data_IF_763270372148
#
_entry.id   IF_763270372148
#
_cell.length_a   1.000
_cell.length_b   1.000
_cell.length_c   1.000
_cell.angle_alpha   90.00
_cell.angle_beta   90.00
_cell.angle_gamma   90.00
#
_symmetry.space_group_name_H-M   'P 1'
#
loop_
_entity.id
_entity.type
_entity.pdbx_description
1 polymer ?
#
# COMPACT_ATOMS: atom_id res chain seq x y z
N UNK A 1 -20.22 -17.17 -0.41
CA UNK A 1 -20.24 -15.84 0.98
C UNK A 1 -19.57 -16.48 1.94
N UNK A 2 -18.57 -17.81 2.33
CA UNK A 2 -18.17 -18.02 3.56
C UNK A 2 -17.01 -17.32 2.91
N UNK A 3 -16.33 -17.36 1.88
CA UNK A 3 -15.10 -16.62 1.62
C UNK A 3 -14.64 -15.48 1.40
N UNK A 4 -16.23 -14.12 1.64
CA UNK A 4 -15.90 -13.19 1.77
C UNK A 4 -15.35 -12.57 3.29
N UNK A 5 -15.59 -13.30 4.66
CA UNK A 5 -15.50 -12.66 5.49
C UNK A 5 -14.05 -12.90 5.98
N UNK A 6 -13.76 -14.08 5.14
CA UNK A 6 -12.39 -14.65 5.71
C UNK A 6 -11.40 -13.46 4.65
N UNK A 7 -11.74 -12.70 4.18
CA UNK A 7 -10.92 -12.06 2.80
C UNK A 7 -11.20 -10.51 3.44
N UNK A 8 -12.27 -9.95 4.43
CA UNK A 8 -12.52 -8.67 5.24
C UNK A 8 -11.70 -8.85 6.67
N UNK A 9 -11.95 -10.12 7.03
CA UNK A 9 -10.88 -10.43 8.26
C UNK A 9 -9.18 -10.12 8.12
N UNK A 10 -8.77 -10.98 7.11
CA UNK A 10 -6.96 -10.73 6.71
C UNK A 10 -7.15 -9.34 6.54
N UNK A 11 -7.81 -8.59 6.05
CA UNK A 11 -7.68 -6.99 5.63
C UNK A 11 -7.84 -6.36 6.75
N UNK A 12 -9.11 -6.53 7.55
CA UNK A 12 -9.28 -6.15 8.83
C UNK A 12 -7.56 -5.89 9.70
N UNK A 13 -7.39 -7.21 9.96
CA UNK A 13 -5.93 -7.83 10.35
C UNK A 13 -4.77 -7.32 9.65
N UNK A 14 -4.89 -6.94 9.02
CA UNK A 14 -3.54 -6.32 7.51
C UNK A 14 -3.41 -4.84 8.58
N UNK A 15 -4.73 -3.85 7.79
CA UNK A 15 -4.90 -2.25 8.60
C UNK A 15 -4.48 -2.28 9.92
N UNK A 16 -4.86 -2.90 10.69
CA UNK A 16 -4.41 -2.91 12.36
C UNK A 16 -2.87 -3.28 12.61
N UNK A 17 -2.43 -4.29 11.32
CA UNK A 17 -0.97 -5.01 11.92
C UNK A 17 -0.11 -3.97 11.24
N UNK A 18 -0.27 -3.41 10.53
CA UNK A 18 0.65 -2.19 9.51
C UNK A 18 0.64 -0.65 10.12
N UNK A 19 -0.68 -1.03 10.93
CA UNK A 19 0.18 0.57 11.52
C UNK A 19 0.53 0.39 12.70
N UNK A 20 0.94 -0.60 13.30
CA UNK A 20 1.71 -1.28 14.31
C UNK A 20 3.08 -1.54 13.85
N UNK A 21 3.27 -2.10 12.81
CA UNK A 21 4.33 -2.15 12.51
C UNK A 21 5.02 -1.02 11.70
N UNK A 22 4.17 0.21 10.66
CA UNK A 22 4.80 1.89 10.94
C UNK A 22 5.22 2.28 12.16
N UNK A 23 4.41 1.86 13.09
CA UNK A 23 5.16 3.02 14.33
C UNK A 23 5.93 1.96 15.09
N UNK A 24 6.31 0.95 14.68
CA UNK A 24 7.57 0.46 15.37
C UNK A 24 9.12 0.38 14.75
N UNK A 25 8.71 0.63 13.37
CA UNK A 25 9.90 0.76 12.16
C UNK A 25 10.19 2.59 11.95
N UNK A 26 8.77 3.29 12.20
CA UNK A 26 9.05 5.20 13.14
C UNK A 26 10.08 5.13 14.10
N UNK A 27 9.76 4.49 15.59
CA UNK A 27 10.39 4.63 16.33
C UNK A 27 11.67 3.40 16.63
N UNK A 28 12.16 2.36 15.53
CA UNK A 28 13.01 2.38 15.16
C UNK A 28 14.39 3.02 15.17
N UNK A 29 14.20 4.55 14.97
CA UNK A 29 14.91 5.88 14.36
C UNK A 29 15.49 5.25 13.32
N UNK A 30 15.66 4.14 12.48
CA UNK A 30 16.38 3.81 11.33
C UNK A 30 15.49 4.78 10.34
N UNK A 31 14.17 5.21 10.14
CA UNK A 31 13.61 6.54 9.00
C UNK A 31 14.50 7.87 9.44
N UNK A 32 15.28 7.95 10.67
CA UNK A 32 15.93 9.34 11.01
C UNK A 32 17.60 9.05 10.44
N UNK A 33 18.24 8.08 9.97
CA UNK A 33 19.33 8.00 9.51
C UNK A 33 19.37 8.09 8.05
N UNK A 34 18.17 7.86 7.46
CA UNK A 34 18.15 7.75 5.60
C UNK A 34 18.34 8.81 5.38
N UNK A 35 17.83 10.13 5.71
CA UNK A 35 17.81 11.12 4.74
C UNK A 35 19.81 11.50 4.85
N UNK A 36 20.64 11.15 5.50
CA UNK A 36 21.86 11.51 5.00
C UNK A 36 22.58 10.49 3.90
N UNK A 37 21.86 9.56 3.38
CA UNK A 37 22.14 8.53 2.22
C UNK A 37 21.39 8.87 0.95
N UNK A 38 20.04 9.54 1.35
CA UNK A 38 19.05 10.27 0.26
C UNK A 38 19.78 11.33 -0.36
N UNK A 39 19.91 11.73 -1.88
CA UNK A 39 20.49 13.22 -2.17
C UNK A 39 19.50 14.38 -1.61
N UNK A 40 19.59 15.20 -1.56
CA UNK A 40 18.77 16.54 -1.33
C UNK A 40 18.58 17.15 -2.11
N UNK A 41 18.02 16.99 -3.54
CA UNK A 41 17.02 17.12 -4.39
C UNK A 41 16.08 16.23 -4.79
N UNK A 42 15.26 16.40 -5.90
CA UNK A 42 14.03 15.57 -6.29
C UNK A 42 14.45 14.30 -6.81
N UNK A 43 15.79 14.12 -6.40
CA UNK A 43 16.40 12.58 -6.94
C UNK A 43 15.93 12.08 -5.90
N UNK A 44 16.01 12.48 -4.47
CA UNK A 44 15.93 11.40 -3.19
C UNK A 44 14.41 11.19 -2.74
N UNK A 45 13.84 12.08 -3.25
CA UNK A 45 12.30 11.81 -3.35
C UNK A 45 12.17 10.85 -4.26
N UNK A 46 11.97 10.98 -5.52
CA UNK A 46 12.20 9.78 -6.58
C UNK A 46 12.91 7.95 -6.14
N UNK A 47 14.15 8.41 -5.77
CA UNK A 47 14.86 6.84 -4.91
C UNK A 47 13.93 6.33 -3.81
N UNK A 48 13.24 7.35 -3.10
CA UNK A 48 11.91 6.87 -1.88
C UNK A 48 10.92 6.16 -2.96
N UNK A 49 10.24 6.94 -3.55
CA UNK A 49 9.53 6.69 -4.52
C UNK A 49 9.97 4.90 -5.20
N UNK A 50 10.73 4.78 -5.48
CA UNK A 50 11.39 3.43 -6.37
C UNK A 50 11.52 2.46 -4.99
N UNK A 51 12.01 2.67 -3.67
CA UNK A 51 12.25 1.98 -2.96
C UNK A 51 10.35 1.45 -2.82
N UNK A 52 9.78 2.25 -2.21
CA UNK A 52 8.52 1.68 -2.13
C UNK A 52 7.86 0.70 -3.04
N UNK A 53 8.17 1.14 -4.46
CA UNK A 53 7.69 0.47 -5.49
C UNK A 53 8.40 -0.94 -4.93
N UNK A 54 9.31 -0.92 -5.12
CA UNK A 54 10.48 -2.38 -5.12
C UNK A 54 9.78 -3.13 -3.81
N UNK A 55 10.19 -2.70 -2.63
CA UNK A 55 9.45 -2.91 -1.11
C UNK A 55 7.80 -3.71 -1.71
N UNK A 56 6.96 -2.87 -2.51
CA UNK A 56 5.69 -3.60 -2.31
C UNK A 56 5.75 -4.78 -3.25
N UNK A 57 6.79 -4.81 -4.28
CA UNK A 57 6.48 -6.22 -5.40
C UNK A 57 6.71 -7.58 -4.23
N UNK A 58 7.24 -7.18 -2.62
CA UNK A 58 7.56 -8.40 -2.02
C UNK A 58 6.84 -8.37 -0.97
N UNK A 59 6.55 -7.45 -0.45
CA UNK A 59 5.38 -7.01 0.57
C UNK A 59 4.03 -6.47 0.23
N UNK A 60 3.01 -6.58 0.98
CA UNK A 60 1.35 -6.21 0.55
C UNK A 60 1.72 -4.63 0.50
N UNK A 61 1.19 -4.02 -0.35
CA UNK A 61 0.86 -2.29 -0.82
C UNK A 61 0.49 -1.82 0.56
N UNK A 62 -0.39 -2.10 1.22
CA UNK A 62 -0.27 -0.93 2.70
C UNK A 62 0.73 -1.41 3.76
N UNK A 63 1.60 -2.29 3.72
CA UNK A 63 2.63 -1.77 4.23
C UNK A 63 3.83 -1.30 4.00
N UNK A 64 3.82 -1.76 2.65
CA UNK A 64 4.87 -0.72 2.08
C UNK A 64 4.44 0.65 1.49
N UNK A 65 3.27 1.22 1.33
CA UNK A 65 2.83 2.83 1.80
C UNK A 65 2.83 2.76 3.50
N UNK A 66 2.98 2.28 4.36
CA UNK A 66 2.69 2.70 5.50
C UNK A 66 4.18 2.93 6.10
N UNK A 67 5.09 1.85 5.60
CA UNK A 67 6.55 2.52 5.38
C UNK A 67 7.29 3.84 5.02
N UNK A 68 7.08 3.40 4.07
CA UNK A 68 6.99 4.74 2.76
C UNK A 68 6.97 6.08 3.24
N UNK A 69 5.04 5.97 4.16
CA UNK A 69 5.02 7.14 4.85
C UNK A 69 5.25 7.43 5.88
N UNK A 70 6.04 7.00 6.64
CA UNK A 70 6.81 6.81 7.69
C UNK A 70 8.01 7.41 7.73
N UNK A 71 8.75 6.89 6.41
CA UNK A 71 10.19 7.51 5.98
C UNK A 71 10.02 8.93 5.58
N UNK A 72 8.52 9.31 4.70
CA UNK A 72 8.48 10.39 4.39
C UNK A 72 8.31 11.49 5.24
N UNK A 73 7.80 11.47 6.67
CA UNK A 73 7.29 12.04 7.78
C UNK A 73 8.47 12.89 8.24
N UNK A 74 9.72 11.81 8.31
CA UNK A 74 10.68 12.14 8.76
C UNK A 74 11.82 12.90 8.25
N UNK A 75 11.88 12.46 6.84
CA UNK A 75 12.55 12.93 5.42
C UNK A 75 12.19 14.36 5.37
N UNK A 76 11.26 14.56 4.82
CA UNK A 76 10.68 15.98 4.84
C UNK A 76 10.13 16.72 5.88
N UNK A 77 10.77 16.53 6.96
CA UNK A 77 10.28 16.95 8.30
C UNK A 77 9.20 17.43 8.34
N UNK A 78 8.02 16.56 8.33
CA UNK A 78 6.49 16.43 8.71
C UNK A 78 5.69 17.19 7.73
N UNK A 79 6.28 17.75 6.42
CA UNK A 79 6.18 18.61 5.33
C UNK A 79 5.51 17.71 4.50
N UNK A 80 4.88 16.89 4.35
CA UNK A 80 4.65 16.61 2.62
C UNK A 80 3.85 16.18 2.07
N UNK A 81 4.10 17.04 0.82
CA UNK A 81 3.17 17.53 -0.39
C UNK A 81 1.86 16.52 -0.72
N UNK A 82 0.65 16.31 -0.70
CA UNK A 82 -0.18 16.02 -0.97
C UNK A 82 -0.17 14.68 -2.25
N UNK A 83 0.26 15.80 -3.04
CA UNK A 83 0.80 15.04 -4.39
C UNK A 83 1.68 13.91 -4.27
N UNK A 84 2.61 14.09 -3.45
CA UNK A 84 3.60 13.16 -3.20
C UNK A 84 3.27 11.77 -2.13
N UNK A 85 1.68 12.43 -1.16
CA UNK A 85 1.47 11.19 -0.61
C UNK A 85 0.73 10.70 -1.95
N UNK A 86 0.29 10.89 -2.63
CA UNK A 86 -0.93 10.44 -3.84
C UNK A 86 0.59 9.53 -4.72
N UNK A 87 1.60 10.02 -4.69
CA UNK A 87 2.59 9.16 -5.66
C UNK A 87 3.18 7.93 -4.80
N UNK A 88 3.08 7.43 -3.27
CA UNK A 88 3.37 6.86 -2.35
C UNK A 88 2.38 5.87 -2.33
N UNK A 89 1.10 5.73 -2.47
CA UNK A 89 0.23 5.24 -2.62
C UNK A 89 -0.23 4.75 -4.02
N UNK A 90 0.72 5.42 -4.91
CA UNK A 90 0.49 5.03 -6.69
C UNK A 90 2.02 3.98 -6.62
N UNK A 91 3.03 4.22 -5.72
CA UNK A 91 4.02 3.22 -6.47
C UNK A 91 3.90 2.02 -5.47
N UNK A 92 3.20 2.01 -3.80
CA UNK A 92 2.77 0.78 -3.39
C UNK A 92 2.06 -0.20 -4.18
N UNK A 93 0.82 0.83 -4.78
CA UNK A 93 -0.37 -0.22 -5.51
C UNK A 93 0.65 -0.66 -7.12
N UNK A 94 1.26 0.03 -7.59
CA UNK A 94 1.67 -0.22 -9.13
C UNK A 94 3.09 -1.23 -8.97
N UNK A 95 3.44 -1.04 -7.77
CA UNK A 95 4.78 -1.87 -7.09
C UNK A 95 4.04 -3.44 -6.66
N UNK A 96 2.76 -3.25 -6.53
CA UNK A 96 1.89 -4.78 -5.85
C UNK A 96 1.25 -5.51 -7.27
N UNK A 97 1.39 -4.93 -8.24
CA UNK A 97 0.21 -4.98 -9.51
C UNK A 97 0.80 -6.17 -10.22
N UNK A 98 2.75 -5.91 -10.51
CA UNK A 98 2.99 -7.13 -10.98
C UNK A 98 3.17 -8.64 -10.22
N UNK A 99 3.32 -8.33 -8.95
CA UNK A 99 3.44 -9.78 -8.34
C UNK A 99 2.49 -9.99 -7.47
N UNK A 100 1.99 -11.82 -7.30
CA UNK A 100 1.33 -12.21 -6.36
C UNK A 100 1.33 -12.63 -5.31
N UNK A 101 2.88 -11.54 -4.94
CA UNK A 101 2.38 -11.71 -3.13
C UNK A 101 2.66 -10.17 -2.83
N UNK A 102 2.50 -9.26 -3.73
CA UNK A 102 2.74 -7.84 -3.81
C UNK A 102 1.52 -7.40 -3.59
N UNK A 103 0.25 -7.48 -3.73
CA UNK A 103 -0.97 -6.91 -3.61
C UNK A 103 -2.06 -8.50 -2.96
N UNK A 104 -2.76 -7.75 -2.32
CA UNK A 104 -4.34 -8.53 -2.17
C UNK A 104 -4.76 -8.81 -3.35
N UNK A 105 -4.94 -8.30 -4.04
CA UNK A 105 -5.91 -8.24 -5.48
C UNK A 105 -5.02 -9.20 -6.43
N UNK A 106 -3.75 -9.07 -6.75
CA UNK A 106 -2.97 -10.24 -7.67
C UNK A 106 -2.94 -11.24 -6.73
N UNK A 107 -3.04 -11.53 -5.29
CA UNK A 107 -2.90 -12.24 -4.56
C UNK A 107 -4.34 -13.20 -4.57
N UNK A 108 -5.79 -12.86 -4.62
CA UNK A 108 -6.43 -13.26 -5.03
C UNK A 108 -7.00 -14.00 -6.19
N UNK A 109 -6.16 -13.20 -7.80
CA UNK A 109 -6.29 -13.96 -8.85
C UNK A 109 -5.19 -15.25 -8.80
N UNK A 110 -4.80 -14.83 -8.02
CA UNK A 110 -3.60 -16.30 -7.89
C UNK A 110 -4.53 -17.29 -7.11
N UNK A 111 -4.98 -17.56 -6.34
CA UNK A 111 -5.84 -17.88 -5.14
C UNK A 111 -6.54 -18.83 -6.12
N UNK A 112 -7.34 -18.21 -7.36
CA UNK A 112 -8.45 -18.14 -8.34
C UNK A 112 -7.81 -18.89 -9.45
N UNK A 113 -6.76 -19.28 -9.73
CA UNK A 113 -5.83 -20.12 -10.55
C UNK A 113 -5.07 -19.53 -11.85
N UNK A 114 -5.14 -17.83 -11.64
CA UNK A 114 -4.41 -17.00 -12.60
C UNK A 114 -2.88 -17.36 -12.19
N UNK A 115 -2.24 -17.55 -13.55
CA UNK A 115 -0.54 -18.06 -13.86
C UNK A 115 -0.24 -16.18 -13.29
N UNK A 116 0.86 -16.75 -12.00
CA UNK A 116 1.50 -15.40 -12.21
C UNK A 116 2.26 -15.07 -12.99
N UNK A 117 2.89 -15.55 -14.03
CA UNK A 117 3.34 -14.84 -15.19
C UNK A 117 2.59 -14.10 -15.53
N UNK A 118 1.61 -14.23 -16.26
CA UNK A 118 0.47 -13.09 -16.46
C UNK A 118 0.09 -11.62 -15.87
N UNK A 119 0.60 -11.72 -14.51
CA UNK A 119 0.72 -10.98 -13.90
C UNK A 119 1.85 -10.20 -13.74
N UNK A 120 3.04 -10.65 -14.09
CA UNK A 120 4.36 -9.76 -14.43
C UNK A 120 3.74 -8.43 -15.62
N UNK A 121 2.68 -8.57 -16.20
CA UNK A 121 3.01 -7.76 -17.70
C UNK A 121 2.62 -6.71 -17.42
N UNK A 122 2.16 -6.29 -15.67
CA UNK A 122 1.49 -5.21 -15.01
C UNK A 122 2.58 -4.13 -14.73
N UNK A 123 3.90 -4.84 -14.65
CA UNK A 123 5.35 -4.08 -14.54
C UNK A 123 5.86 -3.07 -15.37
N UNK A 124 5.12 -3.38 -16.61
CA UNK A 124 5.37 -2.98 -18.05
C UNK A 124 5.16 -1.33 -17.95
N UNK A 125 3.84 -1.28 -17.12
CA UNK A 125 2.75 -0.05 -17.09
C UNK A 125 3.25 0.44 -16.02
N UNK A 126 3.54 -0.49 -14.99
CA UNK A 126 3.49 0.45 -13.49
C UNK A 126 5.11 1.18 -13.37
N UNK A 127 6.10 0.68 -14.25
CA UNK A 127 7.30 0.98 -14.51
C UNK A 127 7.24 2.39 -15.38
N UNK A 128 6.59 2.73 -16.03
CA UNK A 128 6.48 3.71 -17.06
C UNK A 128 5.38 4.55 -15.98
N UNK A 129 4.53 4.26 -15.34
CA UNK A 129 3.77 5.59 -14.65
C UNK A 129 5.29 5.69 -13.72
N UNK A 130 5.42 4.78 -12.64
CA UNK A 130 6.61 4.84 -11.88
C UNK A 130 7.33 6.17 -12.08
N UNK A 131 7.99 6.01 -13.31
CA UNK A 131 9.08 7.04 -14.09
C UNK A 131 8.39 8.44 -14.24
N UNK A 132 7.30 8.53 -14.69
CA UNK A 132 6.39 9.57 -15.44
C UNK A 132 6.37 10.55 -14.04
N UNK A 133 5.13 9.71 -13.38
CA UNK A 133 4.40 10.36 -12.52
C UNK A 133 5.21 11.13 -10.83
N UNK A 134 6.09 9.82 -10.71
CA UNK A 134 6.91 9.41 -9.20
C UNK A 134 8.11 10.65 -9.94
N UNK A 135 8.30 11.18 -11.08
CA UNK A 135 9.48 12.00 -11.41
C UNK A 135 8.59 13.63 -11.39
N UNK A 136 7.26 13.62 -11.25
CA UNK A 136 6.16 14.79 -11.16
C UNK A 136 6.24 15.11 -10.14
N UNK A 137 6.01 14.08 -9.15
CA UNK A 137 5.53 14.11 -7.54
C UNK A 137 6.98 14.62 -6.62
N UNK A 138 7.79 13.75 -7.28
CA UNK A 138 9.13 14.11 -6.02
C UNK A 138 9.55 15.44 -6.76
N UNK A 139 9.82 16.46 -7.83
CA UNK A 139 10.04 17.80 -8.08
C UNK A 139 8.37 18.87 -7.50
N UNK A 140 7.87 18.46 -7.38
CA UNK A 140 6.59 18.96 -6.85
C UNK A 140 7.20 18.98 -5.09
N UNK A 141 7.67 17.88 -4.31
CA UNK A 141 7.88 17.62 -3.02
C UNK A 141 9.03 18.64 -2.66
N UNK A 142 10.10 18.59 -4.52
CA UNK A 142 11.33 18.96 -3.53
C UNK A 142 10.87 21.11 -3.50
N UNK A 143 10.11 21.14 -4.35
CA UNK A 143 9.67 22.65 -4.60
C UNK A 143 8.91 22.79 -2.52
N UNK A 144 8.33 22.11 -2.78
CA UNK A 144 7.38 22.09 -1.02
C UNK A 144 7.87 22.10 0.02
N UNK A 145 9.20 21.21 -0.16
CA UNK A 145 9.95 20.75 0.98
C UNK A 145 10.65 19.72 1.00
N UNK A 146 12.04 19.99 0.63
CA UNK A 146 13.27 19.28 0.51
C UNK A 146 13.58 18.91 1.87
N UNK A 147 14.11 17.76 1.43
CA UNK A 147 15.21 16.25 2.62
C UNK A 147 15.89 17.47 3.14
N UNK A 148 15.81 17.32 4.52
CA UNK A 148 16.32 17.56 5.81
C UNK A 148 17.21 16.29 6.07
N UNK A 149 18.41 16.54 5.75
CA UNK A 149 19.90 16.06 6.28
C UNK A 149 20.02 16.24 7.81
N UNK A 150 19.53 17.37 8.25
CA UNK A 150 20.13 17.38 9.99
C UNK A 150 19.80 15.92 10.65
N UNK A 151 20.18 14.68 10.23
CA UNK A 151 20.12 14.23 11.48
C UNK A 151 20.55 13.83 13.14
N UNK A 152 19.84 14.19 14.06
CA UNK A 152 20.20 14.75 15.09
C UNK A 152 21.00 13.64 16.06
N UNK A 153 22.38 14.60 16.26
CA UNK A 153 23.76 13.75 16.91
C UNK A 153 22.92 12.69 18.09
N UNK A 154 23.75 11.83 17.70
CA UNK A 154 23.71 10.81 18.74
C UNK A 154 22.81 9.72 18.33
N UNK A 155 21.80 10.02 17.38
CA UNK A 155 20.37 8.67 17.29
C UNK A 155 21.37 7.36 16.88
N UNK A 156 20.98 6.47 17.96
CA UNK A 156 20.90 4.79 17.93
C UNK A 156 19.65 3.79 17.53
N UNK A 157 20.06 3.50 16.37
CA UNK A 157 19.05 2.61 15.69
C UNK A 157 18.56 1.54 17.01
N UNK A 158 17.10 1.40 17.39
CA UNK A 158 16.46 0.66 18.20
C UNK A 158 16.50 -0.72 17.08
N UNK A 159 17.45 -1.28 17.51
CA UNK A 159 17.70 -3.02 16.45
C UNK A 159 16.35 -4.04 16.94
N UNK A 160 15.79 -4.30 18.32
CA UNK A 160 14.95 -4.52 18.75
C UNK A 160 13.79 -4.42 18.39
N UNK A 161 13.52 -3.29 18.47
CA UNK A 161 11.86 -2.39 17.30
C UNK A 161 12.09 -2.92 15.89
N UNK A 162 13.69 -2.75 15.07
CA UNK A 162 13.49 -3.36 13.48
C UNK A 162 13.64 -4.96 13.48
N UNK A 163 13.60 -5.42 14.30
CA UNK A 163 13.99 -6.86 14.40
C UNK A 163 12.38 -7.25 14.58
N UNK A 164 11.14 -7.16 15.06
CA UNK A 164 9.83 -6.88 15.42
C UNK A 164 9.41 -6.23 13.92
N UNK A 165 9.53 -5.73 13.43
CA UNK A 165 9.18 -4.82 11.94
C UNK A 165 9.46 -6.26 10.62
N UNK A 166 10.86 -6.53 10.75
CA UNK A 166 11.54 -7.87 10.24
C UNK A 166 10.59 -9.42 10.27
N UNK A 167 10.54 -9.33 11.72
CA UNK A 167 9.69 -10.56 11.97
C UNK A 167 8.10 -10.49 11.53
N UNK A 168 7.65 -8.90 11.13
CA UNK A 168 6.18 -8.99 11.29
C UNK A 168 6.07 -9.36 9.21
N UNK A 169 7.23 -8.91 8.85
CA UNK A 169 7.21 -8.65 7.40
C UNK A 169 7.69 -10.25 7.08
N UNK A 170 8.28 -11.03 7.41
CA UNK A 170 8.86 -11.90 7.07
C UNK A 170 7.71 -13.20 7.44
N UNK A 171 6.78 -13.02 8.78
CA UNK A 171 5.56 -13.76 9.08
C UNK A 171 5.12 -13.55 7.86
N UNK A 172 4.36 -12.61 7.72
CA UNK A 172 3.66 -12.02 6.15
C UNK A 172 3.94 -13.09 5.30
N UNK A 173 4.84 -12.85 4.93
CA UNK A 173 5.36 -13.53 3.39
C UNK A 173 4.99 -15.20 4.00
N UNK A 174 5.51 -15.83 4.75
CA UNK A 174 5.66 -17.18 5.16
C UNK A 174 4.37 -17.27 5.34
N UNK A 175 3.03 -16.72 5.95
CA UNK A 175 1.57 -16.99 6.22
C UNK A 175 0.65 -16.89 5.01
N UNK A 176 1.01 -15.81 4.41
CA UNK A 176 0.34 -15.39 2.82
C UNK A 176 0.72 -16.78 1.70
N UNK A 177 2.00 -16.97 1.75
CA UNK A 177 2.26 -18.67 1.03
C UNK A 177 1.67 -19.57 1.34
N UNK A 178 1.58 -19.86 3.09
CA UNK A 178 1.44 -21.57 3.58
C UNK A 178 -0.18 -21.25 3.67
N UNK A 179 -0.89 -20.15 4.14
CA UNK A 179 -1.84 -20.41 4.51
C UNK A 179 -3.32 -19.09 3.77
N UNK A 180 -2.64 -18.76 3.04
CA UNK A 180 -3.44 -17.58 2.18
C UNK A 180 -4.20 -16.58 3.13
N UNK A 181 -3.70 -16.16 4.21
CA UNK A 181 -3.84 -15.46 5.60
C UNK A 181 -2.50 -14.61 5.84
N UNK A 182 -2.67 -13.77 5.07
CA UNK A 182 -1.17 -12.82 5.76
C UNK A 182 -1.32 -12.45 7.22
N UNK A 183 -2.69 -11.69 7.77
CA UNK A 183 -3.00 -11.13 8.85
C UNK A 183 -2.53 -12.05 9.88
N UNK A 184 -2.62 -13.37 9.62
CA UNK A 184 -2.30 -14.12 11.18
C UNK A 184 -0.71 -14.24 11.43
N UNK A 185 0.01 -14.13 10.33
CA UNK A 185 1.35 -13.86 10.70
C UNK A 185 1.91 -12.67 11.11
N UNK A 186 1.30 -11.41 10.40
CA UNK A 186 1.40 -10.33 11.37
C UNK A 186 0.83 -10.38 12.45
N UNK A 187 -0.14 -11.04 13.04
CA UNK A 187 -0.56 -10.38 14.32
C UNK A 187 0.51 -11.46 15.12
N UNK A 188 0.64 -12.82 14.71
CA UNK A 188 1.46 -13.79 15.82
C UNK A 188 3.02 -13.12 15.99
N UNK A 189 3.68 -12.43 15.06
CA UNK A 189 4.56 -11.52 15.16
C UNK A 189 4.29 -10.34 15.94
N UNK A 190 3.64 -9.42 16.41
CA UNK A 190 3.14 -8.43 16.89
C UNK A 190 3.32 -8.88 18.27
N UNK A 191 2.38 -10.01 18.79
CA UNK A 191 2.37 -10.76 19.27
C UNK A 191 3.30 -11.52 20.47
N UNK A 192 4.28 -11.78 19.32
CA UNK A 192 5.77 -12.27 20.04
C UNK A 192 6.97 -11.13 20.29
N UNK A 193 6.62 -10.31 19.65
CA UNK A 193 7.48 -8.86 19.77
C UNK A 193 6.96 -8.13 20.88
N UNK A 194 5.95 -8.31 21.34
CA UNK A 194 5.17 -7.69 22.36
C UNK A 194 5.74 -8.20 23.60
N UNK A 195 6.51 -9.55 23.35
CA UNK A 195 7.02 -10.16 24.96
C UNK A 195 8.12 -9.46 25.23
N UNK A 196 9.07 -8.49 24.11
CA UNK A 196 10.55 -8.10 24.01
C UNK A 196 10.79 -6.62 23.89
N UNK A 197 9.61 -5.82 23.45
CA UNK A 197 9.34 -4.65 23.48
C UNK A 197 8.10 -4.26 23.40
N UNK A 198 7.75 -2.96 24.09
CA UNK A 198 6.50 -2.27 24.19
C UNK A 198 6.06 -1.88 22.68
N UNK A 199 5.15 -2.45 22.49
CA UNK A 199 3.77 -2.25 21.46
C UNK A 199 3.30 -0.77 21.53
N UNK A 200 2.90 -0.14 20.27
CA UNK A 200 2.49 1.21 20.19
C UNK A 200 0.87 0.42 20.28
N UNK A 201 0.05 -0.41 21.32
CA UNK A 201 -1.49 -0.23 21.05
C UNK A 201 -2.26 0.68 20.83
N UNK A 202 -1.81 1.93 21.21
CA UNK A 202 -2.68 3.67 20.47
C UNK A 202 -3.19 3.60 18.86
N UNK A 203 -1.82 2.81 18.36
CA UNK A 203 -2.11 3.00 16.84
C UNK A 203 -3.53 2.08 16.24
N UNK A 204 -3.73 0.88 16.86
CA UNK A 204 -5.33 0.17 16.12
C UNK A 204 -6.25 1.58 16.70
N UNK A 205 -6.46 2.08 18.45
CA UNK A 205 -7.37 3.32 17.94
C UNK A 205 -7.51 4.09 16.65
N UNK A 206 -6.33 4.53 16.53
CA UNK A 206 -5.40 5.83 14.95
C UNK A 206 -6.31 5.25 13.81
N UNK A 207 -5.93 3.76 13.35
CA UNK A 207 -6.52 3.32 12.55
C UNK A 207 -7.78 3.06 12.40
N UNK A 208 -8.85 2.86 13.73
CA UNK A 208 -9.92 2.06 13.72
C UNK A 208 -11.32 2.78 12.88
N UNK A 209 -11.42 4.33 12.32
CA UNK A 209 -12.09 4.98 11.83
C UNK A 209 -11.81 4.85 9.82
N UNK A 210 -10.54 4.47 9.43
CA UNK A 210 -10.27 4.42 8.68
C UNK A 210 -10.80 2.83 7.97
N UNK A 211 -10.08 1.86 9.00
CA UNK A 211 -10.80 0.62 9.06
C UNK A 211 -12.28 0.26 8.66
N UNK A 212 -12.71 1.35 9.38
CA UNK A 212 -14.27 1.11 9.41
C UNK A 212 -14.83 1.21 8.36
N UNK A 213 -14.46 2.61 7.52
CA UNK A 213 -14.71 3.37 6.52
C UNK A 213 -14.10 2.56 5.32
N UNK A 214 -12.97 1.64 4.66
CA UNK A 214 -12.68 0.93 4.20
C UNK A 214 -13.71 -0.25 3.89
N UNK A 215 -13.52 -0.57 5.17
CA UNK A 215 -14.85 -1.97 5.66
C UNK A 215 -16.04 -1.81 4.99
N UNK A 216 -16.91 -0.96 4.97
CA UNK A 216 -18.05 -0.03 4.26
C UNK A 216 -17.60 0.01 2.65
N UNK A 217 -16.56 0.13 1.97
CA UNK A 217 -16.91 0.39 0.62
C UNK A 217 -16.78 -0.89 0.43
N UNK A 218 -15.38 -1.85 0.50
CA UNK A 218 -15.36 -3.10 0.23
C UNK A 218 -17.23 -4.24 0.04
N UNK A 219 -17.56 -3.64 1.29
CA UNK A 219 -18.86 -4.51 1.99
C UNK A 219 -20.10 -3.62 0.95
N UNK A 220 -20.29 -2.11 0.13
CA UNK A 220 -20.68 -1.87 -0.85
C UNK A 220 -20.54 -2.76 -2.15
N UNK A 221 -19.17 -2.70 -2.70
CA UNK A 221 -18.70 -3.23 -3.85
C UNK A 221 -18.93 -4.87 -3.95
N UNK A 222 -18.83 -5.49 -2.85
CA UNK A 222 -19.40 -7.17 -2.68
C UNK A 222 -21.28 -7.14 -3.22
N UNK A 223 -21.30 -6.27 -2.85
CA UNK A 223 -23.15 -6.28 -3.11
C UNK A 223 -23.35 -5.86 -4.53
N UNK A 224 -22.37 -5.64 -5.47
CA UNK A 224 -22.59 -5.15 -6.71
C UNK A 224 -22.72 -6.21 -7.95
N UNK A 225 -24.14 -6.48 -8.64
CA UNK A 225 -24.35 -7.49 -9.40
C UNK A 225 -23.23 -7.89 -11.11
N UNK A 226 -22.34 -9.06 -10.82
CA UNK A 226 -21.61 -9.45 -11.59
C UNK A 226 -22.59 -9.27 -13.08
N UNK A 227 -23.31 -10.03 -13.14
CA UNK A 227 -23.98 -9.73 -14.59
C UNK A 227 -24.29 -8.39 -15.24
N UNK A 228 -24.28 -6.95 -14.50
CA UNK A 228 -23.96 -5.87 -14.75
C UNK A 228 -23.10 -5.65 -15.69
N UNK A 229 -21.68 -6.07 -15.42
CA UNK A 229 -20.49 -5.75 -15.88
C UNK A 229 -20.63 -5.47 -17.53
N UNK A 230 -19.59 -4.97 -17.53
CA UNK A 230 -19.41 -4.95 -19.36
C UNK A 230 -18.58 -5.79 -19.92
N UNK A 231 -18.95 -6.48 -21.06
CA UNK A 231 -17.90 -7.97 -21.78
C UNK A 231 -16.74 -7.12 -21.27
N UNK A 232 -15.51 -8.40 -20.83
CA UNK A 232 -14.32 -8.01 -20.60
C UNK A 232 -13.70 -7.85 -22.15
N UNK A 233 -13.00 -6.47 -21.52
CA UNK A 233 -11.95 -6.18 -22.85
C UNK A 233 -11.35 -5.48 -22.64
N UNK A 234 -10.54 -4.38 -23.39
CA UNK A 234 -9.29 -3.57 -22.95
C UNK A 234 -9.92 -1.87 -22.70
N UNK A 235 -10.78 -1.66 -23.24
CA UNK A 235 -11.84 -0.91 -22.82
C UNK A 235 -11.98 -0.58 -21.84
N UNK A 236 -12.92 -1.87 -21.57
CA UNK A 236 -13.74 -2.19 -20.00
C UNK A 236 -12.43 -2.29 -19.02
N UNK A 237 -11.33 -2.30 -18.72
CA UNK A 237 -10.35 -2.92 -18.01
C UNK A 237 -9.83 -1.03 -17.65
N UNK A 238 -9.69 -0.43 -19.07
CA UNK A 238 -9.61 0.51 -19.11
C UNK A 238 -9.89 1.39 -17.70
N UNK A 239 -11.61 1.91 -18.25
CA UNK A 239 -12.22 2.22 -17.51
C UNK A 239 -12.36 1.52 -16.25
N UNK A 240 -12.55 0.36 -15.89
CA UNK A 240 -12.29 0.31 -14.60
C UNK A 240 -11.37 0.33 -13.55
N UNK A 241 -10.24 0.81 -13.94
CA UNK A 241 -9.03 1.81 -13.48
C UNK A 241 -10.02 2.95 -12.42
N UNK A 242 -10.84 3.58 -13.65
CA UNK A 242 -11.46 4.80 -12.89
C UNK A 242 -12.42 3.94 -11.81
N UNK A 243 -12.96 3.11 -12.10
CA UNK A 243 -13.97 2.97 -11.22
C UNK A 243 -13.41 2.33 -10.05
N UNK A 244 -12.44 1.54 -10.26
CA UNK A 244 -11.19 1.46 -8.66
C UNK A 244 -10.77 2.75 -8.33
N UNK A 245 -10.68 3.74 -8.47
CA UNK A 245 -10.41 5.21 -7.60
C UNK A 245 -11.64 5.32 -6.47
N UNK A 246 -12.45 4.79 -7.06
CA UNK A 246 -13.85 4.80 -5.99
C UNK A 246 -14.16 3.67 -5.14
N UNK A 247 -14.43 2.83 -5.64
CA UNK A 247 -14.58 1.62 -4.98
C UNK A 247 -12.81 1.06 -4.69
N UNK A 248 -12.92 -0.09 -3.40
CA UNK A 248 -11.73 -0.52 -3.49
C UNK A 248 -11.13 -1.55 -4.54
N UNK A 249 -9.88 -1.91 -4.73
CA UNK A 249 -9.64 -2.64 -5.90
C UNK A 249 -9.81 -4.48 -5.63
N UNK A 250 -10.24 -4.72 -4.48
CA UNK A 250 -10.36 -5.28 -3.92
C UNK A 250 -11.51 -6.55 -4.64
N UNK A 251 -12.72 -5.94 -4.54
CA UNK A 251 -13.84 -6.92 -4.50
C UNK A 251 -14.06 -6.40 -6.47
N UNK A 252 -13.75 -5.16 -6.83
CA UNK A 252 -13.82 -5.17 -8.06
C UNK A 252 -13.11 -6.07 -9.03
N UNK A 253 -11.66 -6.90 -8.46
CA UNK A 253 -10.66 -7.97 -8.80
C UNK A 253 -11.82 -9.09 -8.61
N UNK A 254 -12.53 -9.50 -7.82
CA UNK A 254 -12.90 -10.56 -7.21
C UNK A 254 -14.57 -10.22 -8.28
N UNK A 255 -15.10 -9.65 -8.44
CA UNK A 255 -16.31 -9.15 -9.76
C UNK A 255 -15.37 -9.52 -11.43
N UNK A 256 -14.61 -9.03 -11.53
CA UNK A 256 -13.88 -9.66 -12.75
C UNK A 256 -13.45 -10.91 -12.58
N UNK A 257 -12.77 -11.85 -11.55
CA UNK A 257 -12.91 -13.39 -11.77
C UNK A 257 -13.30 -14.22 -12.04
N UNK A 258 -14.58 -13.54 -11.15
CA UNK A 258 -16.42 -14.36 -11.56
C UNK A 258 -16.42 -13.93 -13.14
N UNK A 259 -16.25 -13.28 -13.89
CA UNK A 259 -16.04 -12.89 -15.23
C UNK A 259 -15.68 -13.59 -16.05
N UNK A 260 -14.27 -13.46 -15.31
CA UNK A 260 -13.37 -14.32 -16.62
C UNK A 260 -13.27 -13.28 -18.14
N UNK A 261 -12.15 -13.72 -18.63
CA UNK A 261 -12.01 -13.57 -19.96
C UNK A 261 -10.84 -11.78 -19.99
N UNK A 262 -10.35 -11.65 -18.89
CA UNK A 262 -9.43 -10.36 -18.84
C UNK A 262 -8.38 -10.64 -19.41
N UNK A 263 -7.47 -9.45 -19.83
CA UNK A 263 -5.65 -9.85 -19.92
C UNK A 263 -5.81 -9.62 -17.69
N UNK A 264 -4.95 -10.43 -17.19
CA UNK A 264 -4.71 -10.47 -15.79
C UNK A 264 -3.98 -9.43 -15.61
N UNK A 265 -2.69 -8.70 -16.36
CA UNK A 265 -1.48 -8.36 -16.32
C UNK A 265 -2.38 -6.89 -16.20
N UNK A 266 -2.82 -6.25 -17.16
CA UNK A 266 -3.70 -5.46 -17.47
C UNK A 266 -4.60 -4.95 -16.70
N UNK A 267 -5.68 -5.66 -16.40
CA UNK A 267 -6.39 -5.38 -15.33
C UNK A 267 -5.90 -5.24 -13.57
N UNK A 268 -4.60 -5.93 -13.20
CA UNK A 268 -4.20 -5.88 -12.08
C UNK A 268 -3.53 -4.59 -12.01
N UNK A 269 -2.68 -4.12 -12.99
CA UNK A 269 -2.14 -2.67 -12.96
C UNK A 269 -3.44 -1.56 -13.45
N UNK A 270 -4.21 -1.55 -14.07
CA UNK A 270 -5.50 -0.74 -14.15
C UNK A 270 -5.91 -0.67 -12.90
N UNK A 271 -6.43 -1.65 -11.92
CA UNK A 271 -7.53 -1.51 -10.91
C UNK A 271 -6.65 -1.45 -9.79
N UNK A 272 -5.35 -1.83 -9.30
CA UNK A 272 -4.09 -1.34 -8.60
C UNK A 272 -3.98 -0.21 -8.80
N UNK A 273 -3.41 0.48 -9.37
CA UNK A 273 -3.24 1.72 -10.08
C UNK A 273 -3.97 2.85 -10.22
N UNK A 274 -5.66 2.17 -10.01
CA UNK A 274 -6.54 3.27 -10.33
C UNK A 274 -7.25 3.55 -8.71
N UNK A 275 -6.89 2.75 -8.08
CA UNK A 275 -6.93 2.90 -6.38
C UNK A 275 -6.19 3.94 -6.04
N UNK A 276 -5.20 4.64 -6.50
CA UNK A 276 -4.39 5.30 -6.17
C UNK A 276 -4.78 6.72 -6.55
N UNK A 277 -5.99 6.93 -7.21
CA UNK A 277 -6.63 8.34 -7.80
C UNK A 277 -6.80 8.96 -6.68
N UNK A 278 -7.33 8.20 -5.94
CA UNK A 278 -8.31 8.94 -4.30
C UNK A 278 -7.86 8.11 -3.37
N UNK A 279 -7.60 9.00 -2.30
CA UNK A 279 -7.34 8.49 -1.05
C UNK A 279 -7.72 7.28 -0.53
N UNK A 280 -8.87 6.93 -0.57
CA UNK A 280 -9.86 5.81 -0.45
C UNK A 280 -10.07 4.87 -1.10
N UNK A 281 -9.72 5.23 -2.52
CA UNK A 281 -9.66 4.24 -3.41
C UNK A 281 -8.79 3.09 -2.97
N UNK A 282 -8.16 2.90 -2.01
CA UNK A 282 -7.30 1.49 -2.06
C UNK A 282 -6.79 1.50 -0.31
N UNK A 283 -6.89 0.16 -0.25
CA UNK A 283 -6.52 0.57 1.13
C UNK A 283 -5.54 0.81 2.05
N UNK A 284 -4.28 0.62 0.95
CA UNK A 284 -2.80 1.61 0.96
C UNK A 284 -2.96 2.94 1.16
N UNK A 285 -3.78 3.97 0.45
CA UNK A 285 -4.32 5.17 0.46
C UNK A 285 -5.43 5.36 1.55
N UNK A 286 -5.81 4.43 2.33
CA UNK A 286 -7.10 4.40 3.37
C UNK A 286 -5.41 4.81 4.42
N UNK A 287 -4.73 3.51 4.92
CA UNK A 287 -4.02 3.31 5.62
C UNK A 287 -2.93 4.61 5.92
N UNK A 288 -2.52 4.89 4.74
CA UNK A 288 -1.18 6.57 4.60
C UNK A 288 -2.16 7.58 4.91
N UNK A 289 -3.52 7.71 4.97
CA UNK A 289 -4.19 8.42 5.23
C UNK A 289 -4.38 8.95 6.80
N UNK A 290 -4.46 7.51 7.83
CA UNK A 290 -4.51 7.54 9.12
C UNK A 290 -3.62 8.27 9.75
N UNK A 291 -2.38 8.09 8.99
CA UNK A 291 -1.27 8.95 9.17
C UNK A 291 -1.18 10.44 8.89
N UNK A 292 -1.57 10.80 8.21
CA UNK A 292 -1.84 12.31 7.61
C UNK A 292 -3.18 12.66 6.99
N UNK A 293 -3.74 12.60 8.36
CA UNK A 293 -5.18 13.24 8.28
C UNK A 293 -5.83 14.74 7.21
N UNK A 294 -4.61 15.49 7.20
CA UNK A 294 -4.87 16.10 5.92
C UNK A 294 -4.35 16.12 4.99
N UNK A 295 -4.18 14.70 4.67
CA UNK A 295 -4.44 13.95 3.00
C UNK A 295 -5.88 13.63 2.80
N UNK A 296 -6.64 13.41 3.91
CA UNK A 296 -8.50 13.36 3.32
C UNK A 296 -8.95 14.20 2.80
N UNK A 297 -8.41 14.87 1.54
CA UNK A 297 -9.26 15.58 0.67
C UNK A 297 -9.30 15.14 -0.79
N UNK A 298 -10.66 15.06 -1.15
CA UNK A 298 -10.36 14.15 -2.77
C UNK A 298 -10.08 14.90 -3.94
N UNK A 299 -10.68 16.11 -3.51
CA UNK A 299 -10.63 17.74 -4.41
C UNK A 299 -8.83 17.99 -4.26
N UNK A 300 -8.27 17.81 -3.39
CA UNK A 300 -6.67 17.97 -3.41
C UNK A 300 -5.83 16.85 -3.98
N UNK A 301 -6.54 15.68 -3.95
CA UNK A 301 -5.64 14.48 -4.33
C UNK A 301 -5.80 14.35 -5.55
N UNK A 302 -6.95 14.77 -6.27
CA UNK A 302 -7.20 14.84 -7.86
C UNK A 302 -6.44 15.98 -8.67
N UNK A 303 -6.54 16.92 -7.90
CA UNK A 303 -5.44 18.28 -8.50
C UNK A 303 -4.19 18.13 -8.69
N UNK A 304 -3.66 17.36 -8.50
CA UNK A 304 -2.23 17.21 -8.16
C UNK A 304 -1.51 15.83 -8.71
#
# INVERSE_FOLDING_TARGET
>A
QEGEWLVLLNLIGLLFGFAILAKHFEESELPQILPKYLPDDWKGGFVLLVMIFVISSFLDNIAAAMIGGAIAFVVFNQRVHVGYLAAIVAASNAGGSGSVVGDTTTTLMWIDGVNPLHVLHAYVAAGVALVLFGFIASRQQDAYQRIVKEAPVGIQVNWQKLAVVGLILALTIVTNYALDFPAIGVWVAILLGALRVKTPWQELKNATGGTIFLMGLVTCASLMPVDELPPASWLTTFFLGFVSAVFDNIPLTKLCLEQGGYDWGVLAYAVGFGGSMLWFGSSAGVALSNMYPESRSAVRWVRH
#
